data_IF_056049901962
#
_entry.id   IF_056049901962
#
_cell.length_a   1.000
_cell.length_b   1.000
_cell.length_c   1.000
_cell.angle_alpha   90.00
_cell.angle_beta   90.00
_cell.angle_gamma   90.00
#
_symmetry.space_group_name_H-M   'P 1'
#
loop_
_entity.id
_entity.type
_entity.pdbx_description
1 polymer ?
#
# COMPACT_ATOMS: atom_id res chain seq x y z
N UNK A 1 -1.84 -12.73 -0.87
CA UNK A 1 -1.60 -11.76 -0.02
C UNK A 1 -1.61 -10.36 -0.55
N UNK A 2 -2.22 -9.45 -0.11
CA UNK A 2 -2.54 -8.31 -0.80
C UNK A 2 -1.36 -7.74 -2.05
N UNK A 3 -0.36 -8.00 -1.31
CA UNK A 3 1.49 -7.77 -2.02
C UNK A 3 1.07 -7.84 -3.19
N UNK A 4 0.58 -9.12 -4.02
CA UNK A 4 0.13 -9.30 -5.31
C UNK A 4 -0.47 -8.72 -5.99
N UNK A 5 -0.94 -7.46 -6.06
CA UNK A 5 -1.65 -6.68 -6.45
C UNK A 5 -1.15 -5.78 -7.21
N UNK A 6 0.30 -5.23 -6.31
CA UNK A 6 1.28 -4.74 -6.21
C UNK A 6 2.64 -5.24 -7.78
N UNK A 7 2.52 -6.18 -8.29
CA UNK A 7 3.24 -7.16 -9.20
C UNK A 7 3.25 -6.14 -10.37
N UNK A 8 2.41 -5.99 -10.79
CA UNK A 8 2.50 -4.93 -11.82
C UNK A 8 3.60 -3.44 -12.13
N UNK A 9 3.96 -3.76 -10.61
CA UNK A 9 5.23 -2.72 -10.88
C UNK A 9 6.51 -3.08 -10.94
N UNK A 10 7.49 -3.08 -11.23
CA UNK A 10 8.81 -3.44 -11.21
C UNK A 10 9.77 -2.71 -9.61
N UNK A 11 10.58 -3.16 -9.76
CA UNK A 11 11.02 -2.86 -8.45
C UNK A 11 11.50 -1.15 -8.10
N UNK A 12 11.62 -0.38 -8.88
CA UNK A 12 11.87 1.18 -9.39
C UNK A 12 10.52 1.84 -9.79
N UNK A 13 9.33 0.97 -9.97
CA UNK A 13 8.21 1.35 -10.02
C UNK A 13 7.08 1.98 -11.12
N UNK A 14 8.05 1.46 -12.09
CA UNK A 14 7.62 1.33 -13.34
C UNK A 14 6.52 0.44 -13.50
N UNK A 15 5.47 0.84 -14.43
CA UNK A 15 4.28 -0.44 -14.43
C UNK A 15 4.69 -1.42 -15.92
N UNK A 16 5.12 -2.94 -15.82
CA UNK A 16 4.82 -3.90 -16.55
C UNK A 16 3.59 -5.11 -16.48
N UNK A 17 3.47 -5.31 -17.97
CA UNK A 17 2.64 -6.30 -18.10
C UNK A 17 2.82 -7.44 -17.87
N UNK A 18 4.19 -7.92 -18.12
CA UNK A 18 5.06 -9.25 -18.30
C UNK A 18 5.93 -8.99 -17.30
N UNK A 19 6.26 -10.11 -16.84
CA UNK A 19 8.03 -10.76 -15.98
C UNK A 19 8.92 -9.82 -17.10
N UNK A 20 9.72 -8.98 -17.53
CA UNK A 20 10.98 -9.18 -18.34
C UNK A 20 12.07 -9.69 -17.58
N UNK A 21 12.44 -11.00 -18.39
CA UNK A 21 13.65 -11.87 -18.04
C UNK A 21 15.20 -10.66 -17.89
N UNK A 22 15.54 -10.66 -16.87
CA UNK A 22 16.39 -10.21 -17.00
C UNK A 22 17.79 -11.16 -18.58
N UNK A 23 17.75 -9.56 -19.05
CA UNK A 23 18.74 -10.03 -20.41
C UNK A 23 20.78 -10.45 -20.22
N UNK A 24 20.44 -10.11 -18.70
CA UNK A 24 22.14 -10.22 -18.16
C UNK A 24 22.49 -11.80 -18.02
N UNK A 25 23.35 -12.36 -19.14
CA UNK A 25 23.83 -13.50 -18.60
C UNK A 25 24.20 -14.46 -17.70
N UNK A 26 25.57 -12.91 -16.97
CA UNK A 26 25.40 -13.31 -15.59
C UNK A 26 24.58 -13.00 -14.04
N UNK A 27 22.89 -12.93 -14.61
CA UNK A 27 22.21 -13.04 -13.32
C UNK A 27 21.88 -14.90 -13.00
N UNK A 28 22.58 -15.44 -12.50
CA UNK A 28 22.49 -16.52 -12.68
C UNK A 28 20.93 -17.13 -11.26
N UNK A 29 20.39 -17.37 -11.98
CA UNK A 29 18.98 -17.93 -10.89
C UNK A 29 19.00 -18.64 -9.69
N UNK A 30 19.09 -18.01 -8.60
CA UNK A 30 19.14 -18.19 -7.20
C UNK A 30 18.94 -19.84 -6.88
N UNK A 31 18.65 -20.31 -7.52
CA UNK A 31 17.81 -22.17 -7.78
C UNK A 31 18.57 -22.90 -8.85
N UNK A 32 19.17 -23.75 -8.66
CA UNK A 32 19.28 -24.55 -9.77
C UNK A 32 18.28 -24.95 -10.82
N UNK A 33 17.64 -24.17 -11.15
CA UNK A 33 16.56 -23.99 -12.08
C UNK A 33 17.31 -24.09 -13.40
N UNK A 34 16.79 -24.77 -14.70
CA UNK A 34 17.13 -24.54 -16.32
C UNK A 34 16.93 -23.14 -16.13
N UNK A 35 17.97 -22.63 -16.98
CA UNK A 35 17.14 -21.33 -17.36
C UNK A 35 16.25 -21.10 -18.26
N UNK A 36 15.38 -20.14 -18.91
CA UNK A 36 14.49 -20.22 -19.37
C UNK A 36 15.25 -19.84 -20.96
N UNK A 37 14.35 -20.94 -21.67
CA UNK A 37 14.96 -20.38 -23.11
C UNK A 37 14.73 -19.40 -23.91
N UNK A 38 15.91 -18.69 -24.38
CA UNK A 38 16.15 -17.39 -24.96
C UNK A 38 14.93 -17.22 -25.52
N UNK A 39 14.11 -17.94 -26.01
CA UNK A 39 12.97 -17.63 -27.82
C UNK A 39 11.42 -17.60 -26.45
N UNK A 40 11.76 -17.80 -25.08
CA UNK A 40 10.66 -18.26 -24.26
C UNK A 40 9.61 -16.64 -24.32
N UNK A 41 8.33 -16.71 -24.83
CA UNK A 41 7.55 -15.08 -24.40
C UNK A 41 7.48 -14.89 -22.69
N UNK A 42 7.88 -13.89 -22.11
CA UNK A 42 7.60 -13.09 -20.80
C UNK A 42 6.15 -13.94 -20.09
N UNK A 43 6.43 -14.74 -19.06
CA UNK A 43 5.09 -14.50 -18.91
C UNK A 43 3.86 -13.09 -18.00
N UNK A 44 2.75 -13.66 -18.55
CA UNK A 44 2.17 -12.16 -18.03
C UNK A 44 2.15 -11.86 -16.31
N UNK A 45 2.13 -11.03 -16.31
CA UNK A 45 1.95 -10.22 -14.72
C UNK A 45 0.59 -10.78 -14.23
N UNK A 46 0.67 -12.10 -13.24
CA UNK A 46 -1.18 -11.85 -12.31
C UNK A 46 -1.14 -11.21 -10.93
N UNK A 47 -1.45 -10.09 -11.30
CA UNK A 47 -1.78 -9.10 -9.63
C UNK A 47 -3.43 -9.20 -9.57
N UNK A 48 -3.94 -10.53 -9.50
CA UNK A 48 -4.88 -10.92 -9.06
C UNK A 48 -4.79 -11.56 -7.64
N UNK A 49 -6.19 -11.40 -6.78
CA UNK A 49 -5.81 -11.87 -5.38
C UNK A 49 -7.60 -11.91 -4.84
N UNK A 50 -7.57 -12.00 -3.63
CA UNK A 50 -8.53 -11.88 -3.13
C UNK A 50 -8.42 -11.55 -1.15
N UNK A 51 -8.96 -10.41 -0.74
CA UNK A 51 -9.14 -9.73 0.66
C UNK A 51 -9.64 -10.94 1.58
N UNK A 52 -8.58 -10.87 3.15
CA UNK A 52 -9.47 -11.64 4.09
C UNK A 52 -10.58 -11.17 4.14
N UNK A 53 -11.81 -10.70 3.41
CA UNK A 53 -13.36 -10.69 3.85
C UNK A 53 -13.96 -11.49 2.93
N UNK A 54 -12.87 -12.26 1.88
CA UNK A 54 -13.53 -12.88 0.64
C UNK A 54 -13.61 -11.84 -0.89
N UNK A 55 -13.63 -10.42 -0.91
CA UNK A 55 -13.26 -10.07 -2.43
C UNK A 55 -12.29 -10.04 -2.38
N UNK A 56 -12.97 -10.61 -4.10
CA UNK A 56 -11.87 -10.54 -4.93
C UNK A 56 -11.54 -9.43 -6.29
N UNK A 57 -10.36 -9.17 -6.87
CA UNK A 57 -9.94 -8.46 -7.39
C UNK A 57 -9.04 -9.22 -8.48
N UNK A 58 -9.34 -8.64 -9.68
CA UNK A 58 -8.67 -9.03 -10.82
C UNK A 58 -7.50 -8.30 -11.59
N UNK A 59 -7.54 -6.94 -10.72
CA UNK A 59 -5.99 -6.31 -11.26
C UNK A 59 -5.51 -5.51 -10.17
N UNK A 60 -4.90 -4.29 -10.06
CA UNK A 60 -4.37 -3.41 -9.45
C UNK A 60 -5.23 -2.50 -9.27
N UNK A 61 -6.12 -2.51 -10.50
CA UNK A 61 -7.55 -0.78 -10.74
C UNK A 61 -8.67 -1.32 -10.14
N UNK A 62 -8.49 -3.19 -9.75
CA UNK A 62 -10.20 -3.62 -9.02
C UNK A 62 -9.38 -3.35 -7.59
N UNK A 63 -8.54 -3.71 -7.29
CA UNK A 63 -7.97 -3.20 -5.71
C UNK A 63 -8.09 -2.16 -5.21
N UNK A 64 -7.86 -1.04 -6.09
CA UNK A 64 -7.91 0.64 -5.66
C UNK A 64 -9.28 0.87 -5.57
N UNK A 65 -9.94 0.39 -6.63
CA UNK A 65 -11.71 0.32 -6.50
C UNK A 65 -12.16 -0.36 -5.28
N UNK A 66 -12.02 -1.13 -4.68
CA UNK A 66 -11.97 -1.88 -3.67
C UNK A 66 -12.43 -0.73 -2.40
N UNK A 67 -11.02 -0.74 -2.48
CA UNK A 67 -9.89 0.11 -1.35
C UNK A 67 -10.48 1.71 -0.96
N UNK A 68 -11.67 2.13 -2.07
CA UNK A 68 -11.82 3.41 -2.00
C UNK A 68 -13.80 3.43 -2.17
N UNK A 69 -13.94 2.49 -2.18
CA UNK A 69 -15.12 2.26 -2.50
C UNK A 69 -15.92 1.81 -0.89
N UNK A 70 -15.08 0.83 0.01
CA UNK A 70 -15.16 -0.24 1.07
C UNK A 70 -14.54 0.10 2.25
N UNK A 71 -13.05 0.91 2.22
CA UNK A 71 -12.18 0.52 2.88
C UNK A 71 -11.86 2.19 3.17
N UNK A 72 -11.94 3.00 2.65
CA UNK A 72 -11.46 4.33 3.35
C UNK A 72 -11.19 4.86 4.19
N UNK A 73 -12.58 4.73 5.36
CA UNK A 73 -12.14 5.38 6.52
C UNK A 73 -11.24 4.13 7.30
N UNK A 74 -11.47 2.57 6.88
CA UNK A 74 -10.04 1.95 7.33
C UNK A 74 -9.00 2.11 7.42
N UNK A 75 -8.47 2.66 5.89
CA UNK A 75 -7.15 3.00 4.96
C UNK A 75 -6.74 4.82 6.16
N UNK A 76 -7.92 5.17 6.03
CA UNK A 76 -7.64 6.80 6.60
C UNK A 76 -7.39 6.83 7.87
N UNK A 77 -7.44 5.96 8.58
CA UNK A 77 -7.49 5.64 10.56
C UNK A 77 -5.92 5.33 10.38
N UNK A 78 -5.91 4.02 9.48
CA UNK A 78 -4.26 3.37 9.70
C UNK A 78 -3.37 4.77 8.77
N UNK A 79 -3.92 5.53 7.88
CA UNK A 79 -2.58 6.15 7.36
C UNK A 79 -2.45 7.31 8.95
N UNK A 80 -3.73 7.77 9.24
CA UNK A 80 -3.35 9.01 10.86
C UNK A 80 -2.35 8.27 11.37
N UNK A 81 -2.49 6.79 11.98
CA UNK A 81 -1.65 6.43 12.92
C UNK A 81 -0.05 6.33 12.32
N UNK A 82 -0.13 5.99 11.29
CA UNK A 82 1.49 5.81 10.70
C UNK A 82 1.87 7.44 10.61
N UNK A 83 1.12 8.17 10.17
CA UNK A 83 2.05 10.02 9.96
C UNK A 83 2.02 10.37 11.39
N UNK A 84 1.36 10.19 12.60
CA UNK A 84 1.56 10.43 13.97
C UNK A 84 2.81 9.40 14.95
N UNK A 85 3.20 8.00 13.98
CA UNK A 85 4.05 7.28 14.51
C UNK A 85 5.52 8.30 13.85
N UNK A 86 5.33 8.05 12.73
CA UNK A 86 6.55 8.87 12.17
C UNK A 86 6.95 10.32 12.83
N UNK A 87 5.64 11.40 13.00
CA UNK A 87 5.86 13.13 13.30
C UNK A 87 6.21 12.72 15.17
N UNK A 88 5.78 11.69 16.22
CA UNK A 88 6.06 11.11 17.61
C UNK A 88 7.24 10.56 17.63
N UNK A 89 7.99 9.70 16.79
CA UNK A 89 8.95 8.77 16.37
C UNK A 89 8.56 7.72 17.42
N UNK A 90 7.51 6.88 17.67
CA UNK A 90 6.93 6.09 18.09
C UNK A 90 5.39 5.62 17.75
N UNK A 91 5.35 4.23 18.01
CA UNK A 91 4.02 3.38 17.79
C UNK A 91 2.57 4.06 18.65
N UNK A 92 1.14 4.32 18.18
CA UNK A 92 0.24 4.64 18.43
C UNK A 92 -0.10 3.40 19.54
N UNK A 93 -0.46 4.06 20.56
CA UNK A 93 -0.99 2.96 21.75
C UNK A 93 -2.51 3.36 22.03
N UNK A 94 -3.11 2.36 22.85
CA UNK A 94 -4.74 2.64 22.87
C UNK A 94 -5.24 4.05 23.46
N UNK A 95 -4.40 4.38 24.17
CA UNK A 95 -4.39 6.25 24.64
C UNK A 95 -4.98 6.93 23.94
N UNK A 96 -4.53 7.19 22.19
CA UNK A 96 -4.02 7.48 21.24
C UNK A 96 -5.53 7.96 20.47
N UNK A 97 -6.17 6.64 20.49
CA UNK A 97 -7.50 6.37 19.80
C UNK A 97 -8.37 7.28 19.43
N UNK A 98 -8.45 8.18 20.70
CA UNK A 98 -9.36 9.45 20.98
C UNK A 98 -9.08 10.67 20.20
N UNK A 99 -7.76 10.97 19.92
CA UNK A 99 -7.20 12.04 18.98
C UNK A 99 -6.86 11.41 17.86
N UNK A 100 -7.11 9.87 17.35
CA UNK A 100 -6.83 9.32 16.08
C UNK A 100 -8.10 9.58 16.15
N UNK A 101 -9.32 9.55 16.29
CA UNK A 101 -10.46 9.50 16.38
C UNK A 101 -11.21 10.99 15.83
N UNK A 102 -10.34 11.73 16.82
CA UNK A 102 -10.85 13.27 16.71
C UNK A 102 -10.43 13.45 14.92
N UNK A 103 -8.96 13.63 15.18
CA UNK A 103 -8.73 13.78 13.37
C UNK A 103 -9.42 13.21 12.51
N UNK A 104 -9.51 11.65 12.36
CA UNK A 104 -10.23 11.04 11.47
C UNK A 104 -11.51 11.95 11.49
N UNK A 105 -12.52 12.71 12.08
CA UNK A 105 -13.16 13.11 11.98
C UNK A 105 -13.51 14.22 11.14
N UNK A 106 -12.41 14.88 11.43
CA UNK A 106 -11.97 16.06 11.07
C UNK A 106 -11.97 15.64 9.40
N UNK A 107 -10.92 15.20 8.87
CA UNK A 107 -10.49 14.46 7.79
C UNK A 107 -11.72 13.95 6.82
N UNK A 108 -12.62 13.51 7.71
CA UNK A 108 -13.79 12.50 6.64
C UNK A 108 -15.16 13.74 6.56
N UNK A 109 -14.76 14.95 7.36
CA UNK A 109 -15.88 16.28 6.65
C UNK A 109 -15.41 17.06 5.87
N UNK A 110 -13.67 16.91 5.87
CA UNK A 110 -13.03 17.47 4.24
C UNK A 110 -13.15 16.24 3.40
N UNK A 111 -13.79 15.31 3.04
CA UNK A 111 -13.79 14.79 2.00
C UNK A 111 -12.60 13.75 1.83
N UNK A 112 -11.52 13.50 2.91
CA UNK A 112 -10.86 12.51 2.95
C UNK A 112 -9.49 13.49 2.30
N UNK A 113 -9.00 14.32 2.38
CA UNK A 113 -7.88 15.57 2.04
C UNK A 113 -7.19 15.47 2.90
N UNK A 114 -5.70 14.76 1.85
CA UNK A 114 -4.88 14.84 2.77
C UNK A 114 -3.90 15.70 3.37
N UNK A 115 -3.90 16.54 3.05
CA UNK A 115 -3.70 18.06 3.43
C UNK A 115 -4.16 18.12 4.89
N UNK A 116 -5.66 17.98 4.80
CA UNK A 116 -5.95 17.92 6.20
C UNK A 116 -5.43 17.24 7.07
N UNK A 117 -5.49 15.58 6.73
CA UNK A 117 -5.22 14.85 7.53
C UNK A 117 -3.58 14.98 8.28
N UNK A 118 -2.58 15.33 7.21
CA UNK A 118 -0.50 15.86 7.44
C UNK A 118 -1.23 17.06 8.65
N UNK A 119 -2.00 18.34 8.18
CA UNK A 119 -2.54 19.53 9.24
C UNK A 119 -2.37 18.81 10.51
N UNK A 120 -3.44 18.18 10.96
CA UNK A 120 -4.57 17.90 11.97
C UNK A 120 -3.78 17.04 12.68
N UNK A 121 -3.15 16.36 12.25
CA UNK A 121 -2.09 14.98 12.85
C UNK A 121 -0.86 15.89 13.09
N UNK A 122 -0.34 16.89 12.35
CA UNK A 122 0.78 17.84 12.90
C UNK A 122 0.74 18.68 14.07
N UNK A 123 -0.58 18.95 14.23
CA UNK A 123 -0.96 20.07 14.97
C UNK A 123 -1.67 19.34 16.40
N UNK A 124 -1.73 17.91 16.27
CA UNK A 124 -2.61 17.47 17.26
C UNK A 124 -1.66 17.42 18.80
N UNK A 125 -2.01 16.92 19.78
CA UNK A 125 -1.12 16.94 21.36
C UNK A 125 -0.41 15.54 20.98
N UNK A 126 -0.15 14.69 20.48
CA UNK A 126 0.84 13.47 20.36
C UNK A 126 2.35 14.03 20.14
N UNK A 127 1.57 15.11 18.78
CA UNK A 127 3.36 15.51 18.23
C UNK A 127 3.52 16.96 19.06
N UNK A 128 2.99 17.15 19.98
CA UNK A 128 3.15 18.89 20.04
C UNK A 128 3.45 18.63 21.48
N UNK A 129 3.29 17.77 22.54
CA UNK A 129 3.78 17.06 23.95
C UNK A 129 4.63 16.60 23.83
N UNK A 130 5.78 16.71 23.39
CA UNK A 130 7.18 16.60 23.10
C UNK A 130 8.49 17.16 24.03
#
# INVERSE_FOLDING_TARGET
PLGFSLESFDPIGRWRDTYAMPKDPTTRPANDEPAPKEDAPAPDVDSSGEFGSGETYADFHDFKRIIVAKRTDAFTRHLIEEVLSYASGRHMEPVDDFVIEDIFQAVKKDGYGLRTLIVESLASEIVRSR
#
